data_IF_327620526668
#
_entry.id   IF_327620526668
#
_cell.length_a   1.000
_cell.length_b   1.000
_cell.length_c   1.000
_cell.angle_alpha   90.00
_cell.angle_beta   90.00
_cell.angle_gamma   90.00
#
_symmetry.space_group_name_H-M   'P 1'
#
loop_
_entity.id
_entity.type
_entity.pdbx_description
1 polymer ?
#
# COMPACT_ATOMS: atom_id res chain seq x y z
N UNK A 1 14.28 6.07 13.84
CA UNK A 1 13.84 5.39 12.97
C UNK A 1 13.70 4.99 11.24
N UNK A 2 13.34 4.68 10.66
CA UNK A 2 13.81 4.79 9.13
C UNK A 2 12.10 4.86 9.02
N UNK A 3 11.63 5.30 7.18
CA UNK A 3 10.44 5.16 7.09
C UNK A 3 10.79 5.14 5.42
N UNK A 4 10.30 3.81 4.93
CA UNK A 4 10.27 3.51 3.66
C UNK A 4 9.56 3.83 2.48
N UNK A 5 9.42 5.07 2.09
CA UNK A 5 8.35 5.95 0.99
C UNK A 5 9.46 5.42 -0.40
N UNK A 6 9.76 4.15 -1.06
CA UNK A 6 10.31 3.98 -2.11
C UNK A 6 9.53 3.64 -3.35
N UNK A 7 9.36 3.93 -4.19
CA UNK A 7 8.59 4.85 -5.56
C UNK A 7 9.05 4.83 -6.88
N UNK A 8 8.68 4.76 -7.55
CA UNK A 8 8.91 5.14 -8.79
C UNK A 8 8.79 6.47 -9.36
N UNK A 9 9.26 6.92 -10.52
CA UNK A 9 9.49 8.30 -10.87
C UNK A 9 8.56 8.54 -12.10
N UNK A 10 7.60 9.64 -11.89
CA UNK A 10 6.90 9.69 -13.40
C UNK A 10 7.60 10.08 -15.00
N UNK A 11 8.33 8.87 -15.42
CA UNK A 11 8.84 8.62 -16.06
C UNK A 11 8.91 6.98 -16.89
N UNK A 12 8.23 7.12 -17.89
CA UNK A 12 8.14 5.56 -18.75
C UNK A 12 9.98 4.85 -18.81
N UNK A 13 10.34 5.51 -19.16
CA UNK A 13 11.97 5.16 -19.43
C UNK A 13 12.99 5.11 -18.38
N UNK A 14 12.50 5.87 -17.75
CA UNK A 14 13.54 6.05 -15.80
C UNK A 14 14.00 4.37 -15.54
N UNK A 15 15.31 4.52 -15.39
CA UNK A 15 15.32 3.22 -14.74
C UNK A 15 14.99 2.85 -13.07
N UNK A 16 14.58 4.00 -12.62
CA UNK A 16 14.37 3.82 -11.24
C UNK A 16 12.87 3.31 -11.18
N UNK A 17 12.42 3.04 -12.17
CA UNK A 17 11.10 2.48 -12.33
C UNK A 17 10.79 1.18 -12.41
N UNK A 18 11.63 0.29 -11.16
CA UNK A 18 12.13 -0.87 -10.69
C UNK A 18 12.35 -0.90 -9.40
N UNK A 19 12.25 -1.72 -8.86
CA UNK A 19 12.64 -1.95 -7.14
C UNK A 19 13.88 -3.45 -7.64
N UNK A 20 14.74 -2.99 -8.02
CA UNK A 20 16.03 -3.83 -8.17
C UNK A 20 15.73 -4.53 -6.77
N UNK A 21 16.81 -6.14 -6.96
CA UNK A 21 16.77 -6.78 -5.77
C UNK A 21 17.91 -6.60 -4.86
N UNK A 22 18.79 -5.16 -5.49
CA UNK A 22 19.78 -4.97 -4.80
C UNK A 22 19.36 -3.96 -3.76
N UNK A 23 18.25 -3.24 -4.49
CA UNK A 23 17.07 -2.06 -2.92
C UNK A 23 16.58 -2.83 -2.26
N UNK A 24 15.86 -4.29 -2.71
CA UNK A 24 14.89 -4.88 -1.77
C UNK A 24 15.75 -5.37 -1.00
N UNK A 25 16.95 -6.07 -1.06
CA UNK A 25 17.39 -6.36 -0.29
C UNK A 25 18.56 -6.10 0.83
N UNK A 26 18.77 -4.36 0.41
CA UNK A 26 18.90 -3.23 1.50
C UNK A 26 17.97 -2.63 2.28
N UNK A 27 16.84 -2.72 1.53
CA UNK A 27 15.49 -2.14 2.99
C UNK A 27 15.98 -3.32 3.85
N UNK A 28 15.58 -4.40 3.47
CA UNK A 28 14.73 -5.87 4.54
C UNK A 28 16.20 -5.80 5.04
N UNK A 29 17.50 -5.70 4.82
CA UNK A 29 18.71 -6.02 5.54
C UNK A 29 18.62 -4.95 6.84
N UNK A 30 18.71 -3.88 6.40
CA UNK A 30 18.63 -2.46 6.91
C UNK A 30 17.73 -2.55 7.99
N UNK A 31 16.61 -2.83 7.47
CA UNK A 31 15.15 -2.97 8.67
C UNK A 31 15.18 -3.42 9.69
N UNK A 32 15.70 -5.04 9.31
CA UNK A 32 16.00 -6.17 10.14
C UNK A 32 17.19 -5.54 11.54
N UNK A 33 18.37 -4.85 10.86
CA UNK A 33 19.49 -4.70 11.76
C UNK A 33 18.50 -3.74 12.66
N UNK A 34 18.03 -2.67 12.10
CA UNK A 34 17.59 -1.33 12.88
C UNK A 34 16.74 -1.91 13.67
N UNK A 35 15.78 -2.77 13.40
CA UNK A 35 14.87 -3.07 14.60
C UNK A 35 15.62 -4.08 15.34
N UNK A 36 16.60 -4.84 15.21
CA UNK A 36 17.03 -5.46 16.65
C UNK A 36 18.13 -5.00 17.34
N UNK A 37 18.12 -3.30 16.86
CA UNK A 37 18.82 -2.31 17.61
C UNK A 37 17.65 -1.20 18.23
N UNK A 38 16.63 -1.50 18.07
CA UNK A 38 15.69 -0.91 19.10
C UNK A 38 14.87 0.19 18.39
N UNK A 39 15.20 0.70 16.65
CA UNK A 39 14.81 1.65 16.37
C UNK A 39 13.11 1.14 15.70
N UNK A 40 12.60 2.06 16.08
CA UNK A 40 11.46 2.19 14.88
C UNK A 40 11.40 1.92 13.32
N UNK A 41 10.62 1.46 13.23
CA UNK A 41 11.19 1.19 11.33
C UNK A 41 9.63 1.19 10.91
N UNK A 42 9.40 1.65 9.61
CA UNK A 42 8.13 1.67 8.92
C UNK A 42 8.23 1.66 7.43
N UNK A 43 7.27 1.50 7.31
CA UNK A 43 7.01 1.47 5.34
C UNK A 43 6.08 2.22 4.58
N UNK A 44 5.62 2.84 4.03
CA UNK A 44 5.00 3.57 3.93
C UNK A 44 4.23 2.92 2.09
N UNK A 45 3.93 2.37 1.54
CA UNK A 45 3.70 1.41 0.15
C UNK A 45 2.63 2.69 -0.29
N UNK A 46 2.23 2.88 -1.54
CA UNK A 46 0.63 2.92 -2.48
C UNK A 46 0.22 1.39 -2.06
N UNK A 47 -0.82 2.03 -2.26
CA UNK A 47 -1.96 0.45 -2.34
C UNK A 47 -1.73 -0.02 -3.94
N UNK A 48 -1.50 0.78 -5.01
CA UNK A 48 -0.96 -0.21 -6.20
C UNK A 48 0.51 -1.14 -6.32
N UNK A 49 1.11 -0.95 -5.08
CA UNK A 49 2.64 -1.81 -4.71
C UNK A 49 2.28 -2.68 -4.22
N UNK A 50 0.98 -2.62 -3.19
CA UNK A 50 0.26 -3.28 -1.47
C UNK A 50 -0.73 -3.72 -2.02
N UNK A 51 -1.46 -4.36 -3.16
CA UNK A 51 -2.91 -4.87 -3.04
C UNK A 51 -2.92 -6.30 -3.27
N UNK A 52 -3.26 -6.74 -1.84
CA UNK A 52 -3.24 -7.87 -1.04
C UNK A 52 -4.84 -8.85 -1.93
N UNK A 53 -5.25 -7.57 -2.47
CA UNK A 53 -6.58 -8.75 -3.07
C UNK A 53 -5.85 -9.06 -4.74
N UNK A 54 -4.64 -8.86 -5.72
CA UNK A 54 -4.06 -9.30 -6.49
C UNK A 54 -3.23 -10.28 -6.63
N UNK A 55 -3.43 -11.46 -6.99
CA UNK A 55 -2.01 -12.90 -6.58
C UNK A 55 -0.47 -12.34 -7.32
N UNK A 56 -0.38 -11.61 -8.10
CA UNK A 56 0.59 -11.21 -8.94
C UNK A 56 1.36 -10.42 -8.25
N UNK A 57 3.21 -10.62 -8.61
CA UNK A 57 4.25 -9.45 -7.90
C UNK A 57 5.25 -9.24 -9.10
N UNK A 58 5.22 -8.12 -8.92
CA UNK A 58 6.60 -7.39 -9.77
C UNK A 58 7.18 -6.54 -9.31
N UNK A 59 8.59 -6.61 -9.74
CA UNK A 59 9.80 -5.48 -9.22
C UNK A 59 9.27 -4.60 -9.87
N UNK A 60 9.37 -4.64 -11.09
CA UNK A 60 8.68 -3.37 -12.29
C UNK A 60 7.52 -2.83 -11.86
N UNK A 61 7.89 -1.35 -11.61
CA UNK A 61 6.97 0.03 -11.19
C UNK A 61 5.91 -0.07 -11.95
N UNK A 62 6.50 -0.33 -13.79
CA UNK A 62 5.76 -0.15 -15.03
C UNK A 62 4.28 -1.01 -15.30
N UNK A 63 3.27 -0.29 -14.45
CA UNK A 63 2.17 -1.39 -14.64
C UNK A 63 0.97 -0.59 -15.03
N UNK A 64 -0.30 -0.56 -16.08
CA UNK A 64 -1.37 0.24 -16.33
C UNK A 64 -2.00 -0.11 -15.12
N UNK A 65 -2.78 1.34 -14.66
CA UNK A 65 -3.81 1.05 -13.81
C UNK A 65 -4.77 0.46 -14.05
N UNK A 66 -5.59 -0.68 -13.26
CA UNK A 66 -6.99 -0.97 -14.13
C UNK A 66 -8.16 -0.41 -14.53
N UNK A 67 -8.20 1.03 -13.56
CA UNK A 67 -9.00 2.07 -13.96
C UNK A 67 -8.78 3.28 -14.59
N UNK A 68 -7.62 3.29 -14.83
CA UNK A 68 -6.66 4.65 -15.18
C UNK A 68 -6.14 4.54 -16.06
N UNK A 69 -6.25 3.99 -17.36
CA UNK A 69 -5.58 2.92 -18.40
C UNK A 69 -4.35 4.09 -18.91
N UNK A 70 -3.89 5.71 -18.75
CA UNK A 70 -3.34 6.46 -18.67
C UNK A 70 -2.29 6.35 -17.66
N UNK A 71 -2.34 5.89 -16.37
CA UNK A 71 -1.55 5.79 -15.69
C UNK A 71 -0.71 4.58 -15.68
N UNK A 72 0.63 4.66 -15.71
CA UNK A 72 1.37 3.28 -15.99
C UNK A 72 2.41 3.19 -14.84
N UNK A 73 2.30 3.72 -13.58
CA UNK A 73 3.05 3.59 -12.82
C UNK A 73 2.55 2.95 -11.42
N UNK A 74 1.80 1.90 -11.57
CA UNK A 74 1.35 1.05 -10.50
C UNK A 74 2.17 -0.18 -10.27
N UNK A 75 2.43 -0.87 -9.31
CA UNK A 75 3.50 -1.67 -8.84
C UNK A 75 3.57 -2.85 -8.30
N UNK A 76 2.03 -3.23 -8.93
CA UNK A 76 1.99 -4.74 -8.68
C UNK A 76 2.38 -5.86 -7.44
N UNK A 77 2.40 -5.23 -6.04
CA UNK A 77 2.64 -6.69 -5.13
C UNK A 77 3.88 -6.16 -4.50
N UNK A 78 4.98 -5.39 -5.33
CA UNK A 78 6.07 -5.36 -4.98
C UNK A 78 6.52 -4.98 -3.70
N UNK A 79 5.78 -4.80 -2.53
CA UNK A 79 5.98 -4.22 -1.19
C UNK A 79 5.61 -5.88 -0.41
N UNK A 80 4.64 -6.56 -1.35
CA UNK A 80 4.40 -7.75 -0.26
C UNK A 80 5.36 -8.73 -0.42
N UNK A 81 6.45 -8.97 -1.11
CA UNK A 81 7.87 -9.55 -1.07
C UNK A 81 8.45 -9.16 0.08
N UNK A 82 8.60 -8.00 0.61
CA UNK A 82 8.84 -7.35 1.78
C UNK A 82 9.02 -7.75 3.41
N UNK A 83 7.35 -7.80 2.99
CA UNK A 83 6.18 -8.70 4.34
C UNK A 83 6.86 -10.03 4.36
N UNK A 84 6.65 -10.42 2.76
CA UNK A 84 7.25 -11.93 3.09
C UNK A 84 8.25 -12.77 3.09
N UNK A 85 8.92 -12.26 2.99
CA UNK A 85 10.45 -12.24 3.46
C UNK A 85 11.27 -11.99 4.76
N UNK A 86 11.11 -10.29 4.82
CA UNK A 86 10.93 -9.65 6.08
C UNK A 86 9.88 -9.66 6.90
N UNK A 87 10.10 -10.88 8.07
CA UNK A 87 8.62 -10.89 9.13
C UNK A 87 7.96 -9.91 9.49
N UNK A 88 6.64 -10.09 9.46
CA UNK A 88 5.36 -8.34 9.73
C UNK A 88 6.40 -8.11 10.82
N UNK A 89 7.33 -9.00 12.09
CA UNK A 89 7.95 -7.96 13.59
C UNK A 89 8.62 -7.16 12.66
N UNK A 90 9.07 -7.14 11.63
CA UNK A 90 10.06 -6.29 10.84
C UNK A 90 9.67 -4.76 11.34
N UNK A 91 8.95 -4.36 10.65
CA UNK A 91 8.35 -3.14 10.32
C UNK A 91 7.09 -3.07 11.45
N UNK A 92 7.70 -2.08 12.10
CA UNK A 92 6.65 -1.17 13.26
C UNK A 92 5.25 -1.25 12.59
N UNK A 93 5.04 -0.20 11.45
CA UNK A 93 3.86 0.61 10.90
C UNK A 93 4.16 0.50 9.20
N UNK A 94 2.78 -0.45 8.58
CA UNK A 94 2.27 -0.24 7.46
C UNK A 94 1.38 0.60 6.86
N UNK A 95 2.20 1.52 7.08
CA UNK A 95 1.50 2.77 6.28
C UNK A 95 0.95 3.19 5.02
N UNK A 96 -0.52 2.29 4.42
CA UNK A 96 -0.64 2.08 2.70
C UNK A 96 -1.06 4.05 2.69
N UNK A 97 -0.29 4.30 1.69
CA UNK A 97 -1.24 5.66 0.78
C UNK A 97 -1.91 5.23 -0.57
N UNK A 98 -3.60 5.96 -0.05
CA UNK A 98 -4.73 5.33 -0.79
C UNK A 98 -4.61 6.21 -1.72
N UNK A 99 -3.96 7.56 -1.94
CA UNK A 99 -3.62 8.89 -2.74
C UNK A 99 -2.56 8.87 -3.76
N UNK A 100 -2.08 8.23 -3.64
CA UNK A 100 -0.10 8.44 -4.26
C UNK A 100 -0.38 7.87 -5.73
N UNK A 101 -1.25 7.00 -5.72
CA UNK A 101 -1.16 6.19 -7.18
C UNK A 101 -2.94 6.35 -7.74
N UNK A 102 -3.37 5.83 -8.92
CA UNK A 102 -4.20 5.38 -9.41
C UNK A 102 -4.44 3.82 -9.02
N UNK A 103 -5.21 3.34 -7.68
CA UNK A 103 -5.50 2.08 -7.17
C UNK A 103 -6.61 2.09 -6.97
N UNK A 104 -6.88 0.21 -6.42
CA UNK A 104 -8.22 0.34 -6.76
C UNK A 104 -9.09 0.24 -5.99
N UNK A 105 -9.05 1.00 -4.52
CA UNK A 105 -9.36 2.10 -4.23
C UNK A 105 -10.26 3.28 -4.53
N UNK A 106 -9.10 4.10 -5.20
CA UNK A 106 -9.81 5.12 -6.01
C UNK A 106 -10.96 5.00 -6.93
N UNK A 107 -10.67 3.44 -8.08
CA UNK A 107 -11.02 2.55 -8.68
C UNK A 107 -12.47 2.47 -8.42
N UNK A 108 -12.78 1.31 -6.84
CA UNK A 108 -13.95 1.90 -6.06
C UNK A 108 -15.17 2.22 -6.06
N UNK A 109 -14.33 3.65 -5.46
CA UNK A 109 -15.08 5.18 -4.67
C UNK A 109 -15.56 5.77 -6.09
N UNK A 110 -14.75 5.82 -7.29
CA UNK A 110 -15.07 6.55 -8.35
C UNK A 110 -16.38 5.78 -9.25
N UNK A 111 -16.31 4.41 -8.98
CA UNK A 111 -17.01 3.98 -9.93
C UNK A 111 -18.54 3.49 -8.36
N UNK A 112 -18.66 3.57 -7.42
CA UNK A 112 -19.77 3.79 -6.59
C UNK A 112 -20.42 5.16 -6.58
N UNK A 113 -19.49 6.02 -6.93
CA UNK A 113 -19.94 7.56 -7.40
C UNK A 113 -20.81 7.46 -8.04
N UNK A 114 -20.42 6.92 -9.38
CA UNK A 114 -21.61 6.60 -10.59
C UNK A 114 -23.16 5.66 -10.22
N UNK A 115 -23.36 4.94 -9.82
CA UNK A 115 -23.90 3.92 -9.14
C UNK A 115 -24.08 3.84 -7.38
N UNK A 116 -25.33 3.89 -7.07
CA UNK A 116 -26.16 4.01 -5.84
C UNK A 116 -25.49 3.11 -4.97
N UNK A 117 -24.68 2.83 -5.24
CA UNK A 117 -23.89 1.42 -4.57
C UNK A 117 -23.14 1.05 -3.44
N UNK A 118 -22.04 0.85 -2.82
CA UNK A 118 -21.39 0.79 -1.51
C UNK A 118 -21.16 2.46 -1.20
N UNK A 119 -21.54 2.59 0.45
CA UNK A 119 -20.75 4.32 0.56
C UNK A 119 -19.08 4.17 1.01
N UNK A 120 -18.50 5.13 0.81
CA UNK A 120 -17.14 5.43 0.70
C UNK A 120 -16.78 5.03 2.22
N UNK A 121 -17.03 4.61 3.44
CA UNK A 121 -16.73 4.35 4.52
C UNK A 121 -16.85 2.93 4.11
N UNK A 122 -17.96 2.02 3.54
CA UNK A 122 -18.04 0.85 3.50
C UNK A 122 -16.63 0.10 2.66
N UNK A 123 -16.60 0.77 1.64
CA UNK A 123 -15.37 0.11 0.73
C UNK A 123 -14.02 0.38 1.62
N UNK A 124 -14.04 1.39 2.56
CA UNK A 124 -12.86 1.91 3.15
C UNK A 124 -12.51 0.89 4.52
N UNK A 125 -13.61 0.13 4.70
CA UNK A 125 -13.53 -0.62 5.86
C UNK A 125 -13.28 -2.30 5.14
N UNK A 126 -13.95 -2.68 3.49
CA UNK A 126 -13.42 -3.72 3.39
C UNK A 126 -11.65 -3.74 2.63
N UNK A 127 -11.92 -2.39 1.96
CA UNK A 127 -10.12 -2.39 1.86
C UNK A 127 -9.30 -2.32 2.87
N UNK A 128 -9.63 -2.22 4.59
CA UNK A 128 -9.11 -2.46 5.74
C UNK A 128 -8.65 -3.90 5.70
N UNK A 129 -10.06 -4.31 5.42
CA UNK A 129 -10.03 -6.25 6.14
C UNK A 129 -9.11 -6.82 5.31
N UNK A 130 -9.30 -6.40 3.67
CA UNK A 130 -8.15 -7.00 2.80
C UNK A 130 -6.92 -6.84 3.06
N UNK A 131 -6.74 -6.13 3.82
CA UNK A 131 -5.08 -5.85 4.05
C UNK A 131 -4.55 -6.96 5.14
N UNK A 132 -5.52 -6.98 6.39
CA UNK A 132 -5.82 -7.73 7.39
C UNK A 132 -6.17 -9.17 7.52
N UNK A 133 -6.68 -9.84 6.53
CA UNK A 133 -7.24 -11.09 6.26
C UNK A 133 -5.91 -11.41 5.15
N UNK A 134 -5.51 -10.33 4.05
CA UNK A 134 -4.44 -10.57 3.46
C UNK A 134 -4.68 -11.44 2.21
N UNK A 135 -3.88 -11.82 1.34
CA UNK A 135 -4.01 -12.76 0.15
C UNK A 135 -2.80 -13.22 -0.05
N UNK A 136 -3.13 -14.54 -1.08
CA UNK A 136 -2.01 -15.33 -1.05
C UNK A 136 -1.28 -14.24 -3.03
N UNK A 137 0.15 -14.79 -2.66
CA UNK A 137 0.57 -14.20 -3.49
C UNK A 137 1.47 -14.65 -4.20
N UNK A 138 2.09 -15.51 -5.54
CA UNK A 138 2.95 -15.97 -6.37
C UNK A 138 4.00 -15.40 -6.95
N UNK A 139 4.64 -15.38 -5.93
CA UNK A 139 6.27 -15.14 -5.73
C UNK A 139 6.89 -16.16 -6.64
N UNK A 140 6.96 -17.27 -6.43
CA UNK A 140 7.55 -18.15 -6.76
C UNK A 140 7.32 -18.33 -8.98
N UNK A 141 6.46 -18.00 -8.86
CA UNK A 141 5.83 -17.83 -10.68
C UNK A 141 6.01 -16.58 -10.63
N UNK A 142 6.38 -15.26 -10.21
CA UNK A 142 6.26 -14.08 -10.80
C UNK A 142 7.67 -12.94 -10.35
N UNK A 143 8.45 -13.43 -9.80
CA UNK A 143 9.50 -13.02 -9.27
C UNK A 143 10.46 -13.94 -8.83
N UNK A 144 10.94 -15.03 -9.23
CA UNK A 144 11.94 -16.20 -8.94
C UNK A 144 12.98 -15.91 -8.27
N UNK A 145 13.63 -14.79 -8.85
CA UNK A 145 14.98 -14.07 -8.80
C UNK A 145 14.72 -13.72 -7.07
N UNK A 146 13.51 -13.35 -6.47
CA UNK A 146 13.60 -13.34 -4.74
C UNK A 146 14.10 -14.71 -4.13
N UNK A 147 13.65 -16.03 -4.09
CA UNK A 147 13.89 -17.07 -4.20
C UNK A 147 12.80 -17.40 -2.97
N UNK A 148 11.52 -16.62 -3.00
CA UNK A 148 10.14 -16.64 -2.13
C UNK A 148 9.41 -17.63 -2.50
N UNK A 149 8.84 -18.49 -2.04
CA UNK A 149 8.00 -19.28 -2.08
C UNK A 149 6.38 -18.41 -2.38
N UNK A 150 5.34 -18.84 -2.91
CA UNK A 150 4.25 -18.51 -3.36
C UNK A 150 3.41 -18.73 -1.45
N UNK A 151 2.60 -17.64 -1.09
CA UNK A 151 2.36 -17.28 0.25
C UNK A 151 1.13 -16.50 0.95
N UNK A 152 0.27 -16.59 1.54
CA UNK A 152 0.11 -15.69 2.01
C UNK A 152 0.50 -14.47 2.65
N UNK A 153 0.03 -13.58 2.28
CA UNK A 153 0.97 -12.04 3.02
C UNK A 153 -0.29 -11.13 3.23
N UNK A 154 -0.30 -10.81 4.59
CA UNK A 154 -1.14 -10.21 5.85
C UNK A 154 -0.50 -8.69 6.22
N UNK A 155 -1.03 -8.05 6.90
CA UNK A 155 -0.59 -6.91 7.79
C UNK A 155 -1.64 -7.26 9.15
N UNK A 156 -0.94 -7.13 10.18
CA UNK A 156 -1.61 -6.80 11.54
C UNK A 156 -2.61 -6.00 11.83
N UNK A 157 -3.96 -6.13 12.48
CA UNK A 157 -4.34 -4.58 12.53
C UNK A 157 -3.44 -4.03 13.47
N UNK A 158 -2.67 -4.32 14.22
CA UNK A 158 -1.89 -3.33 15.33
C UNK A 158 -0.89 -2.47 14.88
N UNK A 159 -0.90 -2.96 13.34
CA UNK A 159 0.46 -2.21 12.36
C UNK A 159 0.03 -1.46 11.47
N UNK A 160 -1.14 -1.69 10.77
CA UNK A 160 -1.64 -1.11 9.55
C UNK A 160 -1.96 0.19 9.89
N UNK A 161 -1.60 1.06 9.09
CA UNK A 161 -2.14 2.58 9.32
C UNK A 161 -2.29 3.01 7.91
N UNK A 162 -3.66 3.74 7.54
CA UNK A 162 -4.16 4.18 6.14
C UNK A 162 -3.97 5.29 6.34
N UNK A 163 -3.05 6.02 5.29
CA UNK A 163 -2.58 6.88 4.85
C UNK A 163 -3.62 8.10 3.94
N UNK A 164 -3.56 8.90 4.27
CA UNK A 164 -5.06 10.12 3.28
C UNK A 164 -4.01 11.34 3.11
N UNK A 165 -4.61 11.71 2.12
CA UNK A 165 -4.13 13.24 1.55
C UNK A 165 -5.19 14.35 0.93
N UNK A 166 -5.19 15.43 0.90
CA UNK A 166 -5.91 16.46 -0.55
C UNK A 166 -5.91 15.76 -1.86
N UNK A 167 -7.34 14.82 -2.58
CA UNK A 167 -7.42 14.70 -3.45
C UNK A 167 -7.40 15.49 -4.67
N UNK A 168 -7.32 15.13 -5.68
CA UNK A 168 -7.66 15.99 -6.93
C UNK A 168 -8.39 17.22 -6.60
N UNK A 169 -7.80 18.35 -7.27
CA UNK A 169 -8.42 19.57 -6.70
C UNK A 169 -7.54 20.52 -6.24
N UNK A 170 -6.72 19.87 -5.41
CA UNK A 170 -5.47 20.90 -4.68
C UNK A 170 -3.99 21.08 -6.02
N UNK A 171 -3.50 22.05 -5.95
CA UNK A 171 -2.34 22.15 -7.04
C UNK A 171 -1.63 21.26 -6.98
N UNK A 172 -1.57 19.73 -6.43
CA UNK A 172 -0.75 19.02 -5.72
C UNK A 172 -1.13 17.33 -6.39
N UNK A 173 -2.10 17.18 -7.12
CA UNK A 173 -2.55 16.22 -7.86
C UNK A 173 -2.17 15.08 -7.27
N UNK A 174 -2.90 14.30 -6.38
CA UNK A 174 -3.29 12.92 -5.77
C UNK A 174 -4.57 12.35 -6.17
N UNK A 175 -4.79 11.09 -6.42
CA UNK A 175 -5.34 10.56 -6.89
C UNK A 175 -7.17 10.96 -6.08
N UNK A 176 -7.14 10.69 -4.87
CA UNK A 176 -8.16 10.24 -4.20
C UNK A 176 -8.15 11.78 -3.03
N UNK A 177 -9.50 11.70 -2.43
CA UNK A 177 -9.76 12.26 -1.02
C UNK A 177 -10.68 11.39 0.05
N UNK A 178 -10.33 11.24 0.78
CA UNK A 178 -11.35 10.58 1.72
C UNK A 178 -11.96 11.91 3.09
N UNK A 179 -12.92 11.74 2.65
CA UNK A 179 -13.19 12.66 4.33
C UNK A 179 -12.93 11.86 5.75
N UNK A 180 -12.60 12.77 6.73
CA UNK A 180 -12.44 12.38 7.76
C UNK A 180 -13.59 11.30 8.39
N UNK A 181 -14.74 12.02 8.07
CA UNK A 181 -16.22 11.44 8.49
C UNK A 181 -16.71 9.73 7.95
N UNK A 182 -16.02 9.67 6.98
CA UNK A 182 -16.34 8.24 6.30
C UNK A 182 -14.94 7.30 6.71
N UNK A 183 -13.70 7.67 7.45
CA UNK A 183 -12.60 7.07 7.96
C UNK A 183 -13.47 6.56 9.33
N UNK A 184 -13.85 8.00 9.99
CA UNK A 184 -14.46 7.35 11.49
C UNK A 184 -15.72 6.05 10.94
N UNK A 185 -16.68 6.54 9.90
CA UNK A 185 -17.67 5.48 9.98
C UNK A 185 -16.83 4.06 9.78
N UNK A 186 -16.01 4.00 8.92
CA UNK A 186 -15.19 3.10 8.68
C UNK A 186 -14.40 2.19 9.73
N UNK A 187 -13.77 2.53 10.42
CA UNK A 187 -13.11 2.43 11.73
C UNK A 187 -14.07 1.98 12.87
N UNK A 188 -15.29 2.58 12.38
CA UNK A 188 -16.28 2.50 13.88
C UNK A 188 -17.09 0.87 12.71
N UNK A 189 -17.10 0.52 11.91
CA UNK A 189 -18.03 -0.65 11.35
C UNK A 189 -16.90 -1.89 11.56
N UNK A 190 -15.56 -1.70 11.85
CA UNK A 190 -14.54 -2.81 12.24
C UNK A 190 -14.71 -2.98 13.36
N UNK A 191 -15.11 -4.70 14.08
CA UNK A 191 -14.65 -5.13 15.24
C UNK A 191 -13.44 -4.51 15.82
N UNK A 192 -13.40 -4.53 17.43
CA UNK A 192 -12.40 -3.85 17.56
C UNK A 192 -10.96 -4.57 17.60
N UNK A 193 -10.67 -5.80 17.30
CA UNK A 193 -9.63 -6.72 16.67
C UNK A 193 -9.39 -6.29 15.59
N UNK A 194 -9.94 -5.79 14.42
CA UNK A 194 -9.76 -5.38 13.27
C UNK A 194 -9.18 -4.32 12.90
N UNK A 195 -9.63 -3.15 13.91
CA UNK A 195 -9.11 -1.96 13.80
C UNK A 195 -7.81 -1.62 13.76
N UNK A 196 -7.32 -0.88 12.68
CA UNK A 196 -6.06 -0.94 12.02
C UNK A 196 -5.85 0.13 13.18
N UNK A 197 -4.50 0.60 13.40
CA UNK A 197 -3.37 1.35 14.38
C UNK A 197 -3.75 2.81 14.40
N UNK A 198 -3.91 3.12 13.41
CA UNK A 198 -4.42 4.86 12.65
C UNK A 198 -4.51 5.10 11.63
N UNK A 199 -4.12 6.59 11.55
CA UNK A 199 -4.21 6.89 9.95
C UNK A 199 -3.07 7.74 9.84
N UNK A 200 -2.60 8.00 8.51
CA UNK A 200 -1.70 9.13 8.13
C UNK A 200 -2.29 10.13 7.24
N UNK A 201 -1.29 11.06 7.39
CA UNK A 201 -1.81 12.12 6.57
C UNK A 201 -0.68 13.04 5.47
N UNK A 202 -0.53 12.72 4.48
CA UNK A 202 0.42 13.65 3.69
C UNK A 202 -0.39 15.12 3.43
N UNK A 203 0.30 16.02 3.83
CA UNK A 203 1.67 16.85 4.19
C UNK A 203 1.04 17.47 5.75
N UNK A 204 1.81 17.36 7.01
CA UNK A 204 1.67 17.70 8.15
C UNK A 204 1.59 19.58 7.67
N UNK A 205 2.32 20.07 6.81
CA UNK A 205 1.96 21.48 6.42
C UNK A 205 0.80 21.99 5.83
N UNK A 206 0.02 20.93 4.98
CA UNK A 206 -1.47 21.21 4.29
C UNK A 206 -2.66 20.61 5.32
N UNK A 207 -2.76 19.88 6.31
CA UNK A 207 -3.22 19.48 7.40
C UNK A 207 -3.70 20.94 8.64
#
# INVERSE_FOLDING_TARGET
GIDWDIEGVNDLMSPNNVISHACFTLVGELSLRAKASGYVVTMVPPQSYLDLTNEKADLSLRHVSECMPSFHFAGENAYAALLAKYNASTFDLVSVQLYETWCKINCAVRQNATSKGATTAQILADTIRSYIDGGFVDFAASVPELGLPSQRVSVRPDQLVIGFSFGAGSLHGRSLYINPQDFAKAYAMLPAALRPRGAMFWNLELD
#
